data_IF_905639440503
#
_entry.id   IF_905639440503
#
_cell.length_a   1.000
_cell.length_b   1.000
_cell.length_c   1.000
_cell.angle_alpha   90.00
_cell.angle_beta   90.00
_cell.angle_gamma   90.00
#
_symmetry.space_group_name_H-M   'P 1'
#
loop_
_entity.id
_entity.type
_entity.pdbx_description
1 polymer ?
#
# COMPACT_ATOMS: atom_id res chain seq x y z
N UNK A 1 -20.12 -19.18 -24.58
CA UNK A 1 -20.72 -18.53 -23.43
C UNK A 1 -19.95 -17.56 -22.54
N UNK A 2 -19.82 -16.37 -22.86
CA UNK A 2 -18.82 -15.34 -22.05
C UNK A 2 -19.82 -15.17 -20.94
N UNK A 3 -19.18 -15.56 -19.74
CA UNK A 3 -19.32 -15.29 -18.42
C UNK A 3 -18.45 -13.37 -18.51
N UNK A 4 -19.27 -12.62 -18.15
CA UNK A 4 -18.65 -11.35 -17.91
C UNK A 4 -18.09 -11.56 -16.66
N UNK A 5 -16.81 -10.84 -16.85
CA UNK A 5 -16.41 -11.02 -15.22
C UNK A 5 -16.64 -10.09 -14.27
N UNK A 6 -17.57 -9.28 -14.87
CA UNK A 6 -18.32 -7.77 -13.95
C UNK A 6 -19.39 -7.74 -12.92
N UNK A 7 -20.01 -9.58 -13.32
CA UNK A 7 -20.90 -9.97 -12.14
C UNK A 7 -20.51 -10.42 -10.93
N UNK A 8 -19.98 -10.61 -10.85
CA UNK A 8 -18.86 -11.25 -9.11
C UNK A 8 -18.33 -9.86 -8.49
N UNK A 9 -17.44 -8.91 -9.13
CA UNK A 9 -17.58 -7.87 -8.44
C UNK A 9 -18.67 -6.58 -7.86
N UNK A 10 -19.77 -7.28 -8.29
CA UNK A 10 -20.51 -6.03 -7.09
C UNK A 10 -21.81 -6.98 -6.74
N UNK A 11 -21.68 -8.31 -6.20
CA UNK A 11 -21.99 -8.68 -5.05
C UNK A 11 -21.49 -9.06 -3.94
N UNK A 12 -20.21 -8.90 -3.87
CA UNK A 12 -19.75 -9.03 -2.59
C UNK A 12 -18.62 -7.60 -2.85
N UNK A 13 -18.30 -6.85 -3.06
CA UNK A 13 -17.23 -5.53 -3.02
C UNK A 13 -16.19 -6.63 -3.05
N UNK A 14 -15.31 -7.59 -3.26
CA UNK A 14 -14.05 -8.04 -3.34
C UNK A 14 -13.95 -8.31 -4.91
N UNK A 15 -12.47 -7.51 -5.36
CA UNK A 15 -12.04 -8.44 -6.60
C UNK A 15 -11.94 -9.42 -6.76
N UNK A 16 -11.65 -10.24 -7.67
CA UNK A 16 -11.33 -11.34 -7.74
C UNK A 16 -9.88 -12.18 -7.39
N UNK A 17 -9.20 -10.80 -7.36
CA UNK A 17 -7.73 -11.01 -7.14
C UNK A 17 -7.95 -11.01 -5.53
N UNK A 18 -8.70 -10.14 -5.09
CA UNK A 18 -8.41 -10.59 -3.48
C UNK A 18 -9.23 -11.47 -2.73
N UNK A 19 -9.98 -11.95 -3.33
CA UNK A 19 -10.19 -13.73 -3.45
C UNK A 19 -9.83 -14.41 -3.38
N UNK A 20 -9.06 -14.80 -4.36
CA UNK A 20 -7.76 -15.85 -4.94
C UNK A 20 -6.49 -15.20 -4.19
N UNK A 21 -6.31 -14.24 -3.71
CA UNK A 21 -5.00 -14.20 -2.40
C UNK A 21 -5.58 -14.66 -1.09
N UNK A 22 -7.22 -14.22 -0.86
CA UNK A 22 -7.11 -15.12 0.13
C UNK A 22 -7.26 -16.43 0.58
N UNK A 23 -7.57 -17.08 -0.37
CA UNK A 23 -7.71 -17.98 -1.12
C UNK A 23 -6.30 -19.25 -0.60
N UNK A 24 -4.82 -18.50 -1.46
CA UNK A 24 -3.75 -18.84 -1.78
C UNK A 24 -2.88 -18.28 -0.19
N UNK A 25 -3.48 -17.19 0.81
CA UNK A 25 -2.68 -17.08 1.81
C UNK A 25 -3.33 -18.71 3.08
N UNK A 26 -4.34 -19.11 2.39
CA UNK A 26 -5.21 -20.11 3.34
C UNK A 26 -4.48 -21.19 3.41
N UNK A 27 -3.97 -21.65 2.60
CA UNK A 27 -3.56 -22.81 1.37
C UNK A 27 -2.16 -23.04 1.84
N UNK A 28 -1.38 -21.58 2.22
CA UNK A 28 0.04 -21.79 3.14
C UNK A 28 0.11 -21.40 4.36
N UNK A 29 -0.90 -21.63 5.36
CA UNK A 29 -0.75 -21.22 6.44
C UNK A 29 0.53 -21.90 7.54
N UNK A 30 0.02 -23.30 7.35
CA UNK A 30 0.97 -24.55 7.57
C UNK A 30 1.87 -25.38 6.71
N UNK A 31 2.33 -24.73 5.70
CA UNK A 31 3.30 -25.74 4.48
C UNK A 31 4.61 -24.53 5.29
N UNK A 32 5.84 -25.04 4.58
CA UNK A 32 6.85 -25.31 4.53
C UNK A 32 6.95 -23.97 4.09
N UNK A 33 8.14 -23.01 4.57
CA UNK A 33 8.72 -21.57 4.28
C UNK A 33 9.09 -21.74 3.13
N UNK A 34 9.79 -22.35 2.26
CA UNK A 34 10.18 -22.33 0.80
C UNK A 34 8.82 -22.70 0.00
N UNK A 35 8.48 -23.34 0.44
CA UNK A 35 6.95 -23.70 -0.64
C UNK A 35 6.21 -22.39 -0.05
N UNK A 36 5.76 -22.10 0.65
CA UNK A 36 4.96 -20.79 0.78
C UNK A 36 5.42 -19.54 -0.22
N UNK A 37 7.05 -19.38 -0.13
CA UNK A 37 7.54 -18.46 -0.67
C UNK A 37 7.08 -18.29 -2.31
N UNK A 38 7.86 -19.87 -2.73
CA UNK A 38 7.52 -20.36 -4.39
C UNK A 38 5.61 -20.22 -4.98
N UNK A 39 4.79 -20.17 -3.93
CA UNK A 39 3.32 -19.91 -4.44
C UNK A 39 2.99 -18.47 -4.05
N UNK A 40 3.50 -17.06 -3.39
CA UNK A 40 3.23 -16.33 -3.37
C UNK A 40 4.16 -15.53 -4.01
N UNK A 41 5.25 -16.19 -4.81
CA UNK A 41 6.17 -15.59 -5.69
C UNK A 41 5.49 -15.68 -6.98
N UNK A 42 4.92 -16.87 -7.16
CA UNK A 42 3.75 -17.09 -8.45
C UNK A 42 2.94 -16.83 -8.78
N UNK A 43 2.28 -16.33 -7.29
CA UNK A 43 0.92 -15.04 -7.27
C UNK A 43 1.15 -14.19 -8.24
N UNK A 44 1.95 -13.72 -7.36
CA UNK A 44 2.69 -12.07 -8.49
C UNK A 44 3.41 -12.02 -9.22
N UNK A 45 3.69 -13.26 -9.87
CA UNK A 45 4.41 -13.47 -11.41
C UNK A 45 2.71 -13.21 -12.87
N UNK A 46 1.80 -13.88 -11.99
CA UNK A 46 0.43 -14.15 -12.20
C UNK A 46 -0.14 -12.60 -12.62
N UNK A 47 -0.76 -12.13 -11.93
CA UNK A 47 -1.06 -10.99 -11.00
C UNK A 47 -0.49 -9.40 -11.33
N UNK A 48 0.47 -9.54 -11.10
CA UNK A 48 1.64 -8.48 -11.54
C UNK A 48 1.73 -7.90 -10.28
N UNK A 49 2.70 -6.87 -9.94
CA UNK A 49 3.10 -6.04 -8.93
C UNK A 49 1.94 -5.46 -7.57
N UNK A 50 1.77 -5.44 -6.50
CA UNK A 50 0.74 -5.10 -5.67
C UNK A 50 0.48 -3.87 -5.17
N UNK A 51 -0.11 -2.71 -6.35
CA UNK A 51 -0.16 -1.75 -6.33
C UNK A 51 -0.99 -1.58 -5.36
N UNK A 52 -1.38 -0.04 -4.93
CA UNK A 52 -2.25 0.45 -4.24
C UNK A 52 -3.48 0.72 -5.30
N UNK A 53 -4.54 -0.25 -4.56
CA UNK A 53 -6.10 -0.06 -5.52
C UNK A 53 -6.65 0.70 -4.73
N UNK A 54 -7.87 1.37 -5.49
CA UNK A 54 -9.46 1.29 -4.43
C UNK A 54 -10.27 1.69 -5.58
N UNK A 55 -11.33 1.33 -5.26
CA UNK A 55 -12.59 1.18 -6.55
C UNK A 55 -13.00 2.48 -6.58
N UNK A 56 -13.73 3.20 -7.45
CA UNK A 56 -14.29 4.59 -7.84
C UNK A 56 -14.97 4.81 -6.70
N UNK A 57 -16.05 3.80 -5.97
CA UNK A 57 -16.99 4.25 -4.97
C UNK A 57 -15.59 4.91 -3.63
N UNK A 58 -14.82 4.23 -3.51
CA UNK A 58 -13.85 4.57 -2.18
C UNK A 58 -13.38 5.32 -2.59
N UNK A 59 -12.81 6.02 -3.90
CA UNK A 59 -11.96 7.33 -3.86
C UNK A 59 -12.76 8.39 -3.22
N UNK A 60 -14.28 8.16 -3.59
CA UNK A 60 -15.29 9.65 -3.31
C UNK A 60 -15.27 9.31 -2.15
N UNK A 61 -15.54 8.68 -1.58
CA UNK A 61 -15.38 8.21 -0.07
C UNK A 61 -14.37 8.68 1.29
N UNK A 62 -12.94 8.26 0.19
CA UNK A 62 -11.66 9.19 1.15
C UNK A 62 -11.92 10.58 0.98
N UNK A 63 -11.97 11.35 -0.28
CA UNK A 63 -12.45 12.67 -0.69
C UNK A 63 -13.23 13.25 0.18
N UNK A 64 -14.78 12.80 0.49
CA UNK A 64 -15.35 13.16 1.60
C UNK A 64 -14.70 13.21 2.64
N UNK A 65 -14.43 12.00 3.40
CA UNK A 65 -13.94 11.69 4.61
C UNK A 65 -12.40 13.03 4.70
N UNK A 66 -11.69 13.16 3.37
CA UNK A 66 -10.72 14.48 4.08
C UNK A 66 -11.32 16.08 3.79
N UNK A 67 -12.53 15.88 2.74
CA UNK A 67 -12.99 17.06 3.37
C UNK A 67 -13.62 17.72 4.86
N UNK A 68 -14.32 16.47 5.40
CA UNK A 68 -14.90 16.66 6.35
C UNK A 68 -13.66 16.23 7.73
N UNK A 69 -12.82 16.15 7.12
CA UNK A 69 -11.58 16.10 8.15
C UNK A 69 -11.32 17.33 9.09
N UNK A 70 -11.54 17.09 10.53
CA UNK A 70 -10.84 18.56 11.24
C UNK A 70 -9.62 18.42 11.79
N UNK A 71 -9.04 19.19 11.16
CA UNK A 71 -7.79 19.83 10.82
C UNK A 71 -7.18 20.27 11.94
N UNK A 72 -7.56 21.03 13.14
CA UNK A 72 -7.03 20.87 14.43
C UNK A 72 -6.42 19.90 15.09
N UNK A 73 -7.30 18.64 14.89
CA UNK A 73 -6.99 17.19 15.83
C UNK A 73 -5.46 16.88 15.29
N UNK A 74 -4.87 17.37 14.15
CA UNK A 74 -3.19 17.76 13.76
C UNK A 74 -2.45 18.26 14.42
N UNK A 75 -3.14 19.66 15.11
CA UNK A 75 -1.78 20.04 15.72
C UNK A 75 -2.27 19.86 16.86
N UNK A 76 -0.79 19.98 17.63
CA UNK A 76 0.16 19.80 18.64
C UNK A 76 0.39 20.99 19.10
N UNK A 77 -0.40 21.93 19.20
CA UNK A 77 0.92 23.56 19.96
C UNK A 77 0.98 23.91 18.37
N UNK A 78 2.67 24.38 18.18
CA UNK A 78 3.41 24.83 16.67
C UNK A 78 3.36 24.31 15.83
N UNK A 79 3.57 22.28 15.91
CA UNK A 79 3.86 20.98 15.15
C UNK A 79 2.03 20.77 14.56
N UNK A 80 2.49 19.53 13.70
CA UNK A 80 1.44 19.20 12.80
C UNK A 80 2.14 17.64 12.75
N UNK A 81 1.25 17.31 13.56
CA UNK A 81 1.46 15.94 13.72
C UNK A 81 0.95 15.00 12.42
N UNK A 82 1.72 14.22 11.82
CA UNK A 82 1.57 13.81 10.38
C UNK A 82 0.54 12.36 10.77
N UNK A 83 -0.33 12.11 10.03
CA UNK A 83 -1.71 11.14 9.57
C UNK A 83 -1.18 10.40 8.35
N UNK A 84 -1.58 9.15 8.39
CA UNK A 84 -1.65 8.38 7.03
C UNK A 84 -3.07 8.34 6.87
N UNK A 85 -3.43 9.49 7.05
CA UNK A 85 -5.38 9.64 6.56
C UNK A 85 -5.53 9.73 5.20
N UNK A 86 -6.33 9.39 4.32
CA UNK A 86 -6.24 9.78 2.68
C UNK A 86 -5.33 9.70 2.34
N UNK A 87 -4.19 8.77 2.38
CA UNK A 87 -2.96 8.67 2.12
C UNK A 87 -2.72 8.02 0.59
N UNK A 88 -3.60 6.52 0.96
CA UNK A 88 -4.18 5.82 0.13
C UNK A 88 -4.70 6.03 -0.80
N UNK A 89 -5.58 7.08 -0.89
CA UNK A 89 -6.27 7.46 -2.20
C UNK A 89 -5.32 8.54 -2.89
N UNK A 90 -4.12 9.42 -2.29
CA UNK A 90 -3.18 9.93 -3.14
C UNK A 90 -2.15 8.99 -4.43
N UNK A 91 -1.79 8.00 -3.30
CA UNK A 91 -1.21 6.71 -3.97
C UNK A 91 -1.75 5.85 -5.23
N UNK A 92 -2.70 5.71 -5.14
CA UNK A 92 -3.63 5.13 -6.19
C UNK A 92 -3.68 6.00 -7.46
N UNK A 93 -3.07 7.27 -7.44
CA UNK A 93 -3.73 7.89 -8.83
C UNK A 93 -2.25 8.40 -9.17
N UNK A 94 -0.93 7.92 -8.78
CA UNK A 94 0.48 8.30 -8.90
C UNK A 94 0.99 6.26 -8.72
N UNK A 95 0.80 5.36 -9.38
CA UNK A 95 1.33 4.08 -9.41
C UNK A 95 2.75 4.09 -10.00
N UNK A 96 2.95 4.94 -10.64
CA UNK A 96 4.66 5.29 -11.01
C UNK A 96 5.46 5.35 -10.17
N UNK A 97 5.35 6.10 -8.95
CA UNK A 97 6.25 6.36 -7.43
C UNK A 97 6.73 5.23 -7.40
N UNK A 98 6.16 3.49 -7.53
CA UNK A 98 7.82 2.76 -7.54
C UNK A 98 8.08 2.29 -8.51
N UNK A 99 8.58 3.46 -9.42
CA UNK A 99 9.53 2.98 -10.15
C UNK A 99 10.59 4.48 -10.34
N UNK A 100 10.00 5.07 -9.53
CA UNK A 100 11.80 5.86 -8.75
C UNK A 100 12.56 5.56 -7.77
N UNK A 101 13.74 5.82 -7.90
CA UNK A 101 15.12 5.76 -7.23
C UNK A 101 15.11 7.23 -6.84
N UNK A 102 14.65 7.26 -5.62
CA UNK A 102 15.31 8.48 -4.69
C UNK A 102 16.56 8.53 -4.06
N UNK A 103 16.98 9.93 -4.29
CA UNK A 103 17.94 10.21 -3.58
C UNK A 103 19.17 9.55 -4.06
N UNK A 104 20.23 8.82 -3.14
CA UNK A 104 20.98 8.03 -3.87
C UNK A 104 20.84 6.36 -3.86
N UNK A 105 19.52 6.11 -3.97
CA UNK A 105 19.47 4.37 -4.01
C UNK A 105 19.50 3.97 -5.42
N UNK A 106 20.00 3.19 -5.35
CA UNK A 106 20.62 2.19 -6.79
C UNK A 106 19.43 1.51 -7.36
N UNK A 107 17.99 1.65 -6.98
CA UNK A 107 16.79 0.72 -7.10
C UNK A 107 16.14 1.23 -6.67
N UNK A 108 14.80 1.38 -7.65
CA UNK A 108 13.42 1.29 -7.15
C UNK A 108 12.56 0.50 -6.60
N UNK A 109 11.62 0.21 -6.12
CA UNK A 109 10.87 -0.79 -5.52
C UNK A 109 10.63 -1.93 -6.64
N UNK A 110 10.09 -1.36 -7.70
CA UNK A 110 10.05 -2.00 -8.96
C UNK A 110 11.34 -2.82 -9.91
N UNK A 111 12.55 -2.19 -9.13
CA UNK A 111 13.50 -3.31 -9.68
C UNK A 111 13.61 -4.41 -8.46
N UNK A 112 13.38 -4.05 -7.37
CA UNK A 112 13.48 -5.67 -6.24
C UNK A 112 11.99 -6.35 -6.95
N UNK A 113 10.81 -5.95 -7.55
CA UNK A 113 9.73 -6.92 -7.78
C UNK A 113 10.42 -7.70 -8.94
N UNK A 114 11.15 -6.50 -9.92
CA UNK A 114 11.66 -7.89 -11.73
C UNK A 114 12.38 -8.34 -11.35
N UNK A 115 13.39 -8.21 -10.35
CA UNK A 115 14.50 -9.21 -10.04
C UNK A 115 13.66 -10.47 -9.03
N UNK A 116 14.11 -11.71 -9.49
CA UNK A 116 13.09 -13.03 -9.12
C UNK A 116 13.90 -13.53 -7.50
N UNK A 117 15.27 -13.18 -7.41
CA UNK A 117 15.75 -13.93 -6.51
C UNK A 117 15.46 -12.31 -5.44
N UNK A 118 15.84 -11.20 -5.49
CA UNK A 118 15.52 -9.81 -4.83
C UNK A 118 13.51 -10.03 -3.92
N UNK A 119 13.27 -10.36 -5.44
CA UNK A 119 11.79 -10.68 -4.80
C UNK A 119 11.22 -11.58 -3.74
N UNK A 120 11.94 -12.65 -3.97
CA UNK A 120 11.75 -14.20 -3.06
C UNK A 120 11.92 -13.56 -1.53
N UNK A 121 13.23 -13.21 -1.76
CA UNK A 121 14.20 -12.82 -0.52
C UNK A 121 13.45 -11.87 0.42
N UNK A 122 12.50 -10.58 -0.48
CA UNK A 122 11.47 -9.65 0.28
C UNK A 122 10.33 -10.35 0.74
N UNK A 123 9.90 -11.57 0.00
CA UNK A 123 8.51 -12.20 0.23
C UNK A 123 9.13 -13.26 1.82
N UNK A 124 10.01 -13.91 1.69
CA UNK A 124 10.92 -14.35 2.67
C UNK A 124 10.93 -13.63 3.84
N UNK A 125 11.60 -12.53 3.61
CA UNK A 125 12.14 -11.38 5.20
C UNK A 125 9.95 -10.65 5.76
N UNK A 126 9.27 -10.27 4.92
CA UNK A 126 7.83 -10.43 5.17
C UNK A 126 7.53 -11.39 5.94
N UNK A 127 7.63 -12.55 5.13
CA UNK A 127 6.98 -14.12 6.31
C UNK A 127 7.64 -14.10 7.49
N UNK A 128 8.72 -14.01 7.57
CA UNK A 128 9.66 -13.92 9.01
C UNK A 128 9.30 -12.71 9.79
N UNK A 129 9.06 -11.74 9.05
CA UNK A 129 8.24 -10.65 10.28
C UNK A 129 6.96 -10.82 10.94
N UNK A 130 6.22 -11.30 9.95
CA UNK A 130 4.67 -11.66 10.53
C UNK A 130 4.73 -12.47 11.24
N UNK A 131 5.80 -13.77 11.51
CA UNK A 131 5.60 -14.72 12.80
C UNK A 131 6.48 -14.28 13.36
N UNK A 132 7.83 -13.43 13.87
CA UNK A 132 8.34 -13.42 14.82
C UNK A 132 7.36 -12.35 15.57
N UNK A 133 6.29 -11.17 15.07
CA UNK A 133 5.69 -10.16 15.68
C UNK A 133 4.53 -10.24 16.36
N UNK A 134 4.55 -11.59 15.84
CA UNK A 134 3.09 -12.43 16.56
C UNK A 134 3.83 -13.06 17.95
N UNK A 135 3.86 -12.13 19.00
CA UNK A 135 3.79 -13.11 20.03
C UNK A 135 2.56 -13.07 20.65
N UNK A 136 1.26 -13.45 20.24
CA UNK A 136 0.17 -13.50 20.63
C UNK A 136 -0.28 -15.06 20.86
N UNK A 137 -1.32 -14.85 21.87
CA UNK A 137 -1.57 -15.63 22.62
C UNK A 137 -1.97 -17.41 22.11
N UNK A 138 -2.20 -18.33 22.93
CA UNK A 138 -2.41 -19.79 22.16
C UNK A 138 -3.76 -19.28 21.35
N UNK A 139 -3.76 -20.03 20.25
CA UNK A 139 -5.19 -20.20 19.42
C UNK A 139 -4.91 -19.02 18.21
N UNK A 140 -3.84 -18.26 17.93
CA UNK A 140 -3.70 -17.01 17.06
C UNK A 140 -3.00 -17.52 15.45
N UNK A 141 -3.22 -17.61 14.95
CA UNK A 141 -2.93 -17.98 13.56
C UNK A 141 -1.35 -17.67 13.35
N UNK A 142 -0.67 -18.42 13.32
CA UNK A 142 0.89 -18.40 13.02
C UNK A 142 1.13 -17.70 12.05
N UNK A 143 0.52 -17.42 11.21
CA UNK A 143 1.02 -16.48 9.99
C UNK A 143 0.18 -16.14 9.16
N UNK A 144 -0.15 -14.88 9.09
CA UNK A 144 -0.87 -13.71 8.02
C UNK A 144 0.05 -13.23 7.42
N UNK A 145 0.24 -13.68 6.52
CA UNK A 145 1.19 -12.81 5.14
C UNK A 145 0.19 -11.82 5.13
N UNK A 146 0.27 -10.45 4.73
CA UNK A 146 -0.52 -9.06 4.16
C UNK A 146 0.33 -8.58 3.25
N UNK A 147 -0.75 -8.52 1.87
CA UNK A 147 -0.01 -7.68 0.86
C UNK A 147 0.29 -6.23 1.60
N UNK A 148 -0.08 -5.45 1.93
CA UNK A 148 0.49 -4.19 2.88
C UNK A 148 1.81 -4.27 3.62
N UNK A 149 1.98 -5.68 3.83
CA UNK A 149 3.66 -5.84 4.95
C UNK A 149 4.83 -6.01 3.83
N UNK A 150 4.20 -6.74 2.68
CA UNK A 150 4.91 -6.95 1.21
C UNK A 150 5.26 -5.81 0.22
N UNK A 151 4.26 -5.03 0.47
CA UNK A 151 4.46 -3.58 0.02
C UNK A 151 5.50 -2.84 0.33
N UNK A 152 5.16 -2.66 2.03
CA UNK A 152 6.34 -2.33 3.05
C UNK A 152 7.51 -2.96 3.06
N UNK A 153 7.56 -4.27 2.53
CA UNK A 153 9.24 -5.00 2.99
C UNK A 153 9.89 -4.44 1.17
N UNK A 154 9.08 -4.29 0.65
CA UNK A 154 9.51 -4.05 -0.67
C UNK A 154 10.16 -2.58 -0.80
N UNK A 155 9.09 -1.67 -0.13
CA UNK A 155 9.64 0.42 -0.18
C UNK A 155 11.17 -0.18 0.83
N UNK A 156 11.69 -1.00 1.56
CA UNK A 156 12.25 -0.51 3.01
C UNK A 156 13.74 -1.88 2.71
N UNK A 157 13.86 -2.52 1.27
CA UNK A 157 14.87 -3.49 0.84
C UNK A 157 15.94 -2.42 0.67
N UNK A 158 16.81 -3.52 1.14
CA UNK A 158 18.52 -2.77 0.86
C UNK A 158 18.58 -2.08 -0.02
N UNK A 159 18.54 -0.87 -0.19
CA UNK A 159 19.25 -0.34 -1.26
C UNK A 159 17.80 0.49 -2.16
N UNK A 160 16.75 0.45 -1.76
CA UNK A 160 15.73 0.98 -2.03
C UNK A 160 15.39 2.55 -1.19
N UNK A 161 14.78 3.46 -1.79
CA UNK A 161 14.51 4.14 -0.92
C UNK A 161 13.09 4.85 -1.72
N UNK A 162 11.75 4.45 -0.89
CA UNK A 162 10.61 4.80 -1.78
C UNK A 162 10.19 6.04 -1.41
N UNK A 163 9.29 6.69 -2.73
CA UNK A 163 9.16 8.25 -2.37
C UNK A 163 8.04 8.70 -1.00
N UNK A 164 7.91 9.81 -0.77
CA UNK A 164 7.20 10.13 0.39
C UNK A 164 6.54 11.03 -0.15
N UNK A 165 5.18 11.23 -0.17
CA UNK A 165 3.99 11.96 -0.41
C UNK A 165 4.28 12.66 1.11
N UNK A 166 3.46 14.30 0.59
CA UNK A 166 2.84 15.15 1.48
C UNK A 166 1.63 14.49 1.82
N UNK A 167 1.36 14.71 3.05
CA UNK A 167 0.54 14.19 3.68
C UNK A 167 -1.03 15.19 3.60
N UNK A 168 -1.90 14.61 2.43
CA UNK A 168 -3.86 15.36 2.33
C UNK A 168 -3.84 16.06 3.73
N UNK A 169 -3.87 15.45 4.88
CA UNK A 169 -4.17 15.89 6.19
C UNK A 169 -3.30 17.29 6.52
N UNK A 170 -2.12 16.89 5.85
CA UNK A 170 -1.32 18.62 6.52
C UNK A 170 -1.18 19.44 5.15
N UNK A 171 -1.43 18.87 4.29
CA UNK A 171 -1.83 20.09 2.94
C UNK A 171 -3.30 20.54 3.28
N UNK A 172 -3.97 19.85 3.77
CA UNK A 172 -5.58 20.80 3.92
C UNK A 172 -5.09 21.63 5.16
N UNK A 173 -4.79 21.52 6.45
CA UNK A 173 -4.50 22.31 7.56
C UNK A 173 -3.66 23.53 6.98
N UNK A 174 -2.63 23.27 5.94
CA UNK A 174 -1.84 24.71 5.55
C UNK A 174 -3.12 25.64 4.26
N UNK A 175 -3.99 24.90 3.69
CA UNK A 175 -4.87 25.47 2.24
C UNK A 175 -5.77 26.37 3.52
N UNK A 176 -6.51 25.76 4.70
CA UNK A 176 -7.32 26.39 5.34
C UNK A 176 -6.73 27.50 6.42
N UNK A 177 -5.70 27.47 6.84
CA UNK A 177 -4.95 28.17 7.81
C UNK A 177 -4.49 29.40 6.77
N UNK A 178 -4.09 29.48 5.66
CA UNK A 178 -3.48 30.53 5.03
C UNK A 178 -3.36 30.71 3.37
N UNK A 179 -4.13 29.40 3.18
CA UNK A 179 -4.62 29.82 2.18
C UNK A 179 -5.90 30.91 1.77
N UNK A 180 -6.12 31.37 0.50
CA UNK A 180 -7.21 31.96 0.60
C UNK A 180 -8.24 31.38 -1.14
N UNK A 181 -8.97 31.71 -1.84
CA UNK A 181 -10.06 31.83 -2.28
C UNK A 181 -9.09 30.89 -3.76
N UNK A 182 -8.19 30.85 -3.94
CA UNK A 182 -7.30 30.48 -4.91
C UNK A 182 -6.12 30.21 -4.46
N UNK A 183 -5.45 28.40 -4.54
CA UNK A 183 -4.36 28.27 -4.12
C UNK A 183 -3.02 27.93 -4.88
N UNK A 184 -2.27 28.35 -5.30
CA UNK A 184 -1.29 28.48 -6.32
C UNK A 184 -0.02 27.30 -5.55
N UNK A 185 -0.18 25.99 -5.74
CA UNK A 185 1.22 25.87 -5.41
C UNK A 185 2.54 25.09 -6.39
N UNK A 186 3.34 26.11 -6.67
CA UNK A 186 4.30 25.62 -7.43
C UNK A 186 5.28 24.71 -7.77
N UNK A 187 5.28 24.12 -6.45
CA UNK A 187 5.84 22.66 -5.82
C UNK A 187 5.40 21.61 -5.59
N UNK A 188 3.66 21.41 -6.79
CA UNK A 188 2.71 20.30 -5.78
C UNK A 188 3.47 18.71 -6.29
N UNK A 189 4.77 18.74 -6.57
CA UNK A 189 5.51 17.58 -6.83
C UNK A 189 4.88 16.48 -7.45
N UNK A 190 4.60 15.36 -6.34
CA UNK A 190 3.39 14.06 -7.75
C UNK A 190 1.79 14.57 -7.95
N UNK A 191 1.63 16.16 -7.49
CA UNK A 191 0.24 16.47 -7.65
C UNK A 191 -0.65 16.00 -6.69
N UNK A 192 -0.24 14.82 -5.62
CA UNK A 192 -0.95 14.77 -4.71
C UNK A 192 -1.47 15.04 -3.27
N UNK A 193 -1.85 16.39 -3.78
CA UNK A 193 -1.98 17.20 -2.51
C UNK A 193 -3.39 18.09 -2.36
#
# INVERSE_FOLDING_TARGET
MNSNPDILTNVFGYDERDVEFERVIGDIRNVDIDYGIEVIFDYYRRHGFPHYTIREEEKHDHMRKLQKFDVNTILDGDKIVQTMHCLRLAWTYFPHFWEVKCGSAKMSPMDIYNDDDKFKKTIRKCWKWNTTHFKGEEGMEKNTFKENRLRQSIKIYTGTQSVSNFRPTAAKLIYEKFGGDTIWDMSCGWGGR
#
